data_IF_293506374729
#
_entry.id   IF_293506374729
#
_cell.length_a   1.000
_cell.length_b   1.000
_cell.length_c   1.000
_cell.angle_alpha   90.00
_cell.angle_beta   90.00
_cell.angle_gamma   90.00
#
_symmetry.space_group_name_H-M   'P 1'
#
loop_
_entity.id
_entity.type
_entity.pdbx_description
1 polymer ?
#
# COMPACT_ATOMS: atom_id res chain seq x y z
N UNK A 1 -26.64 -0.70 18.74
CA UNK A 1 -26.91 -0.68 17.35
C UNK A 1 -25.89 -1.21 16.67
N UNK A 2 -25.97 -2.32 15.82
CA UNK A 2 -25.00 -2.45 14.49
C UNK A 2 -25.23 -1.71 13.81
N UNK A 3 -23.90 -0.76 13.27
CA UNK A 3 -24.11 -0.66 12.00
C UNK A 3 -24.08 -1.39 10.30
N UNK A 4 -24.86 -0.89 9.69
CA UNK A 4 -24.60 -2.26 8.47
C UNK A 4 -23.14 -2.22 7.83
N UNK A 5 -23.13 -3.04 6.91
CA UNK A 5 -22.35 -3.40 6.19
C UNK A 5 -21.78 -2.22 5.11
N UNK A 6 -22.28 -1.41 4.75
CA UNK A 6 -22.01 -0.31 3.79
C UNK A 6 -21.85 0.59 4.67
N UNK A 7 -22.52 1.19 5.51
CA UNK A 7 -22.26 2.32 6.61
C UNK A 7 -20.48 2.02 7.28
N UNK A 8 -20.38 0.44 7.62
CA UNK A 8 -19.09 0.74 7.92
C UNK A 8 -17.95 0.55 6.68
N UNK A 9 -18.57 0.54 5.59
CA UNK A 9 -17.39 0.43 4.65
C UNK A 9 -16.93 1.74 3.87
N UNK A 10 -18.31 2.51 4.49
CA UNK A 10 -18.05 4.17 3.67
C UNK A 10 -16.95 4.64 5.19
N UNK A 11 -17.70 4.46 5.84
CA UNK A 11 -17.19 5.23 7.48
C UNK A 11 -15.68 4.94 7.50
N UNK A 12 -15.15 3.66 7.26
CA UNK A 12 -14.09 3.44 7.34
C UNK A 12 -13.01 3.43 5.97
N UNK A 13 -13.48 4.47 5.41
CA UNK A 13 -12.22 5.13 4.21
C UNK A 13 -12.45 6.43 4.34
N UNK A 14 -10.92 6.61 3.55
CA UNK A 14 -10.80 7.91 3.02
C UNK A 14 -11.02 8.03 1.72
N UNK A 15 -11.83 8.76 1.00
CA UNK A 15 -11.80 9.02 -0.08
C UNK A 15 -10.23 10.18 -0.36
N UNK A 16 -10.46 11.11 0.13
CA UNK A 16 -8.98 12.09 -0.35
C UNK A 16 -8.16 10.99 0.05
N UNK A 17 -7.75 10.42 0.55
CA UNK A 17 -6.35 9.61 0.86
C UNK A 17 -6.48 8.34 -0.48
N UNK A 18 -7.59 7.91 -0.68
CA UNK A 18 -7.52 7.17 -2.32
C UNK A 18 -6.79 8.26 -3.38
N UNK A 19 -7.84 8.65 -3.50
CA UNK A 19 -7.33 10.37 -4.57
C UNK A 19 -6.06 10.82 -4.39
N UNK A 20 -5.52 10.89 -3.70
CA UNK A 20 -3.79 11.71 -3.46
C UNK A 20 -2.70 9.90 -3.85
N UNK A 21 -3.16 8.88 -3.23
CA UNK A 21 -2.50 8.26 -3.83
C UNK A 21 -2.91 7.41 -5.12
N UNK A 22 -3.79 7.77 -6.02
CA UNK A 22 -4.04 7.57 -7.09
C UNK A 22 -3.64 8.06 -8.08
N UNK A 23 -3.46 9.50 -7.79
CA UNK A 23 -3.14 11.20 -8.00
C UNK A 23 -1.51 10.51 -8.46
N UNK A 24 -0.64 10.12 -7.35
CA UNK A 24 0.92 9.86 -7.26
C UNK A 24 1.14 8.74 -7.64
N UNK A 25 0.42 7.56 -7.85
CA UNK A 25 0.30 6.54 -8.84
C UNK A 25 0.55 6.81 -10.22
N UNK A 26 -0.02 7.39 -10.49
CA UNK A 26 -0.33 7.96 -11.86
C UNK A 26 1.29 8.80 -12.56
N UNK A 27 1.67 9.66 -11.78
CA UNK A 27 2.42 10.30 -12.16
C UNK A 27 3.74 9.59 -11.71
N UNK A 28 3.57 8.07 -10.89
CA UNK A 28 4.98 7.35 -11.25
C UNK A 28 4.82 7.07 -12.37
N UNK A 29 3.56 6.53 -12.80
CA UNK A 29 3.74 5.44 -13.99
C UNK A 29 4.20 6.12 -15.03
N UNK A 30 4.71 7.56 -15.03
CA UNK A 30 5.29 8.46 -16.37
C UNK A 30 6.97 8.57 -16.10
N UNK A 31 7.41 8.02 -14.86
CA UNK A 31 8.72 7.64 -14.63
C UNK A 31 9.56 6.50 -15.03
N UNK A 32 8.42 5.78 -14.15
CA UNK A 32 8.60 4.27 -13.85
C UNK A 32 8.14 3.19 -14.27
N UNK A 33 7.31 3.78 -15.26
CA UNK A 33 6.46 2.52 -16.37
C UNK A 33 5.22 1.65 -15.44
N UNK A 34 4.19 1.44 -15.97
CA UNK A 34 3.08 0.62 -15.62
C UNK A 34 3.49 -0.71 -14.50
N UNK A 35 2.39 -0.57 -13.60
CA UNK A 35 3.09 -1.87 -12.69
C UNK A 35 3.01 -3.07 -13.42
N UNK A 36 2.32 -3.59 -13.87
CA UNK A 36 2.02 -4.62 -15.00
C UNK A 36 3.05 -4.85 -15.46
N UNK A 37 4.32 -3.55 -16.13
CA UNK A 37 5.33 -3.66 -17.26
C UNK A 37 6.46 -3.71 -15.91
N UNK A 38 6.40 -3.28 -14.86
CA UNK A 38 7.68 -4.11 -13.67
C UNK A 38 7.29 -5.16 -13.49
N UNK A 39 6.35 -5.37 -12.98
CA UNK A 39 5.66 -6.72 -12.95
C UNK A 39 6.79 -7.70 -13.68
N UNK A 40 6.56 -7.85 -15.19
CA UNK A 40 6.96 -8.25 -15.87
C UNK A 40 8.24 -8.18 -16.03
N UNK A 41 8.92 -7.21 -15.99
CA UNK A 41 10.54 -7.03 -16.12
C UNK A 41 11.21 -7.58 -14.80
N UNK A 42 10.33 -7.21 -13.23
CA UNK A 42 11.18 -8.26 -12.65
C UNK A 42 11.13 -10.07 -12.42
N UNK A 43 10.07 -10.31 -13.20
CA UNK A 43 10.22 -11.98 -13.54
C UNK A 43 11.32 -11.81 -14.10
N UNK A 44 11.31 -11.34 -15.46
CA UNK A 44 12.50 -11.45 -16.13
C UNK A 44 14.26 -11.28 -15.43
N UNK A 45 14.03 -11.22 -14.56
CA UNK A 45 15.21 -10.50 -13.53
C UNK A 45 15.87 -9.37 -13.77
N UNK A 46 15.05 -7.87 -14.18
CA UNK A 46 15.42 -7.02 -14.13
C UNK A 46 15.82 -6.63 -12.94
N UNK A 47 16.11 -5.01 -13.08
CA UNK A 47 16.84 -4.45 -11.67
C UNK A 47 15.59 -4.18 -11.39
N UNK A 48 15.81 -4.29 -9.79
CA UNK A 48 14.46 -4.17 -8.77
C UNK A 48 14.85 -2.81 -7.80
N UNK A 49 14.27 -2.05 -7.40
CA UNK A 49 14.15 -1.00 -5.86
C UNK A 49 13.94 -1.86 -4.62
N UNK A 50 14.44 -1.72 -3.66
CA UNK A 50 14.57 -1.99 -2.64
C UNK A 50 12.72 -1.07 -1.89
N UNK A 51 11.96 -1.86 -2.32
CA UNK A 51 10.63 -1.23 -2.21
C UNK A 51 10.31 -1.21 -0.77
N UNK A 52 10.26 -2.13 -0.01
CA UNK A 52 10.47 -2.82 1.35
C UNK A 52 11.17 -1.63 2.23
N UNK A 53 12.07 -1.15 1.67
CA UNK A 53 13.26 -0.03 2.71
C UNK A 53 12.86 1.19 2.39
N UNK A 54 11.76 1.35 1.35
CA UNK A 54 11.50 2.90 0.65
C UNK A 54 10.32 3.16 1.62
N UNK A 55 9.27 2.67 2.00
CA UNK A 55 8.23 2.27 2.61
C UNK A 55 9.01 2.76 4.50
N UNK A 56 9.86 2.39 4.76
CA UNK A 56 10.45 2.69 6.01
C UNK A 56 10.99 4.15 5.96
N UNK A 57 11.82 4.45 5.15
CA UNK A 57 12.41 5.91 4.66
C UNK A 57 11.13 6.84 4.98
N UNK A 58 10.20 6.69 4.29
CA UNK A 58 8.65 7.40 4.02
C UNK A 58 8.54 7.54 4.68
N UNK A 59 8.24 6.75 6.06
CA UNK A 59 7.79 6.92 7.43
C UNK A 59 8.09 7.62 8.59
N UNK A 60 9.81 7.43 8.25
CA UNK A 60 10.60 8.19 8.53
C UNK A 60 10.53 9.72 8.91
N UNK A 61 10.67 10.27 7.11
CA UNK A 61 10.66 11.62 6.67
C UNK A 61 8.99 11.89 7.29
N UNK A 62 8.23 11.27 6.99
CA UNK A 62 6.67 11.91 8.01
C UNK A 62 7.07 12.04 9.28
N UNK A 63 7.64 11.01 10.34
CA UNK A 63 7.98 11.67 11.81
C UNK A 63 9.18 12.78 11.94
N UNK A 64 9.62 13.14 10.93
CA UNK A 64 10.69 14.52 11.00
C UNK A 64 9.20 15.19 10.67
N UNK A 65 9.11 15.83 9.56
CA UNK A 65 8.47 16.72 8.95
C UNK A 65 6.83 16.64 9.16
N UNK A 66 6.44 15.87 9.36
CA UNK A 66 4.10 15.96 9.57
C UNK A 66 4.24 16.60 7.96
N UNK A 67 4.56 15.96 7.01
CA UNK A 67 4.14 15.97 5.45
C UNK A 67 3.38 15.10 5.34
N UNK A 68 2.14 14.99 5.38
CA UNK A 68 1.36 13.62 5.41
C UNK A 68 1.60 12.95 3.47
N UNK A 69 2.33 14.36 2.44
CA UNK A 69 2.69 13.41 1.09
C UNK A 69 3.33 11.93 1.40
N UNK A 70 4.43 12.15 2.59
CA UNK A 70 5.69 11.13 2.74
C UNK A 70 4.40 9.67 2.89
N UNK A 71 3.44 10.10 3.82
CA UNK A 71 2.69 8.66 4.20
C UNK A 71 1.79 8.19 2.51
N UNK A 72 1.37 9.40 2.20
CA UNK A 72 0.82 8.68 0.76
C UNK A 72 1.51 8.03 -0.19
N UNK A 73 2.92 8.19 0.25
CA UNK A 73 3.88 7.51 -1.06
C UNK A 73 4.12 6.33 -0.15
N UNK A 74 4.47 6.25 1.39
CA UNK A 74 4.38 5.03 2.05
C UNK A 74 3.23 4.53 2.22
N UNK A 75 1.90 4.82 1.50
CA UNK A 75 0.65 3.50 1.36
C UNK A 75 1.32 3.06 -0.20
N UNK A 76 1.73 4.17 -1.25
CA UNK A 76 2.13 3.24 -2.31
C UNK A 76 3.08 2.56 -2.68
N UNK A 77 4.14 2.54 -1.73
CA UNK A 77 5.12 1.80 -1.92
C UNK A 77 4.52 0.51 -1.21
N UNK A 78 4.06 0.57 -0.31
CA UNK A 78 3.13 -0.79 0.15
C UNK A 78 2.47 -1.21 -0.74
N UNK A 79 1.99 -0.65 -1.51
CA UNK A 79 0.69 -1.51 -3.07
C UNK A 79 2.03 -1.85 -3.91
N UNK A 80 2.80 -1.69 -3.99
CA UNK A 80 4.04 -2.07 -4.78
C UNK A 80 4.95 -3.22 -4.12
N UNK A 81 4.97 -3.45 -2.86
CA UNK A 81 5.71 -4.17 -2.08
C UNK A 81 4.69 -5.44 -2.34
N UNK A 82 3.23 -5.43 -2.38
CA UNK A 82 2.22 -6.30 -2.44
C UNK A 82 2.81 -7.00 -3.70
N UNK A 83 2.44 -5.96 -5.15
CA UNK A 83 2.41 -6.69 -5.98
C UNK A 83 3.86 -6.70 -6.80
N UNK A 84 4.83 -6.66 -5.72
CA UNK A 84 6.16 -6.56 -6.58
C UNK A 84 6.90 -7.21 -6.09
N UNK A 85 6.76 -7.00 -4.48
CA UNK A 85 8.22 -8.21 -4.21
C UNK A 85 8.24 -9.45 -3.70
N UNK A 86 9.33 -10.01 -3.89
CA UNK A 86 9.79 -11.12 -4.55
C UNK A 86 10.02 -12.06 -3.05
N UNK A 87 9.71 -11.47 -2.09
CA UNK A 87 9.65 -12.24 -0.52
C UNK A 87 9.69 -13.69 -0.88
N UNK A 88 10.35 -14.79 -0.32
CA UNK A 88 10.12 -16.37 -0.81
C UNK A 88 8.68 -17.15 0.02
N UNK A 89 9.03 -15.87 1.07
CA UNK A 89 7.41 -16.73 2.31
C UNK A 89 6.31 -15.52 1.88
N UNK A 90 6.51 -14.82 0.77
CA UNK A 90 5.05 -13.63 0.52
C UNK A 90 4.00 -14.25 0.26
N UNK A 91 2.95 -14.13 1.65
CA UNK A 91 2.13 -14.47 1.50
C UNK A 91 0.74 -14.17 2.42
N UNK A 92 -0.76 -13.76 2.35
CA UNK A 92 -1.26 -13.50 3.39
C UNK A 92 -2.25 -14.36 3.91
N UNK A 93 -2.38 -13.83 5.33
CA UNK A 93 -2.56 -14.75 6.30
C UNK A 93 -3.10 -13.63 7.50
N UNK A 94 -4.99 -13.58 7.81
CA UNK A 94 -5.21 -12.50 8.19
C UNK A 94 -5.08 -13.43 9.55
N UNK A 95 -4.21 -13.07 10.59
CA UNK A 95 -4.22 -13.87 11.82
C UNK A 95 -5.33 -12.74 12.96
N UNK A 96 -5.78 -12.97 12.93
CA UNK A 96 -7.14 -12.69 14.39
C UNK A 96 -6.44 -12.64 15.39
N UNK A 97 -5.99 -11.73 16.38
CA UNK A 97 -5.72 -11.63 17.51
C UNK A 97 -6.60 -12.05 18.40
N UNK A 98 -6.10 -12.40 19.95
CA UNK A 98 -7.66 -12.96 20.70
C UNK A 98 -8.84 -12.70 20.91
N UNK A 99 -8.60 -10.73 20.24
CA UNK A 99 -9.95 -10.62 20.43
C UNK A 99 -10.88 -10.77 19.39
N UNK A 100 -10.25 -11.18 18.25
CA UNK A 100 -11.30 -11.14 16.97
C UNK A 100 -12.05 -10.24 16.31
N UNK A 101 -10.95 -8.80 16.61
CA UNK A 101 -11.10 -7.70 16.09
C UNK A 101 -11.32 -7.74 14.48
N UNK A 102 -11.18 -8.56 13.99
CA UNK A 102 -11.25 -8.82 12.44
C UNK A 102 -12.17 -9.28 11.98
N UNK A 103 -12.69 -9.91 12.78
CA UNK A 103 -13.63 -11.51 12.14
C UNK A 103 -15.13 -10.75 11.32
N UNK A 104 -15.23 -9.38 11.80
CA UNK A 104 -16.46 -9.30 11.65
C UNK A 104 -17.10 -8.63 10.25
N UNK A 105 -15.64 -7.99 9.34
CA UNK A 105 -16.00 -7.54 7.89
C UNK A 105 -15.63 -8.53 7.23
N UNK A 106 -16.61 -9.11 6.44
CA UNK A 106 -15.99 -10.27 5.40
C UNK A 106 -16.83 -9.40 4.25
#
# INVERSE_FOLDING_TARGET
MVPDLAELKDSQWSAEFETLMRNRLIMGAFRYGMIKVQKKRAKEGGKRYDVVRAVAEKVRLYEETGNTEHIVDAANYCLLVFELDPHPNKHFSAHDDAGGHCQIVK
#
